data_IF_073000479453
#
_entry.id   IF_073000479453
#
_cell.length_a   1.000
_cell.length_b   1.000
_cell.length_c   1.000
_cell.angle_alpha   90.00
_cell.angle_beta   90.00
_cell.angle_gamma   90.00
#
_symmetry.space_group_name_H-M   'P 1'
#
loop_
_entity.id
_entity.type
_entity.pdbx_description
1 polymer ?
#
# COMPACT_ATOMS: atom_id res chain seq x y z
N UNK A 1 5.22 -4.71 38.59
CA UNK A 1 6.32 -3.98 37.21
C UNK A 1 6.55 -4.66 35.77
N UNK A 2 6.68 -5.88 35.67
CA UNK A 2 6.65 -6.96 34.52
C UNK A 2 6.05 -6.60 33.89
N UNK A 3 4.64 -6.74 34.30
CA UNK A 3 3.40 -6.77 33.55
C UNK A 3 2.85 -5.33 32.48
N UNK A 4 3.06 -4.56 32.63
CA UNK A 4 3.37 -3.57 31.83
C UNK A 4 4.18 -3.81 30.35
N UNK A 5 5.84 -3.96 31.01
CA UNK A 5 6.53 -4.52 29.95
C UNK A 5 6.00 -5.39 28.65
N UNK A 6 5.71 -6.45 29.62
CA UNK A 6 4.84 -7.49 28.44
C UNK A 6 3.80 -6.53 27.56
N UNK A 7 2.94 -6.03 27.73
CA UNK A 7 1.88 -5.17 27.38
C UNK A 7 2.35 -4.00 25.89
N UNK A 8 3.69 -3.35 26.71
CA UNK A 8 4.39 -2.28 25.16
C UNK A 8 5.06 -3.53 24.43
N UNK A 9 5.70 -4.41 25.20
CA UNK A 9 6.49 -5.44 23.71
C UNK A 9 5.60 -5.88 22.71
N UNK A 10 4.32 -6.16 23.11
CA UNK A 10 3.18 -7.11 22.36
C UNK A 10 2.42 -5.73 21.41
N UNK A 11 2.25 -4.09 21.99
CA UNK A 11 2.22 -3.02 21.36
C UNK A 11 3.31 -2.95 20.24
N UNK A 12 4.46 -3.01 20.26
CA UNK A 12 5.73 -2.53 19.40
C UNK A 12 5.49 -3.79 18.20
N UNK A 13 5.18 -5.22 18.27
CA UNK A 13 4.97 -6.01 17.70
C UNK A 13 4.02 -5.64 16.72
N UNK A 14 2.80 -5.72 17.65
CA UNK A 14 1.33 -4.89 16.60
C UNK A 14 1.73 -4.16 15.75
N UNK A 15 2.00 -3.17 16.41
CA UNK A 15 2.48 -1.70 15.48
C UNK A 15 3.63 -2.50 14.25
N UNK A 16 4.92 -2.78 14.30
CA UNK A 16 5.20 -3.29 13.33
C UNK A 16 4.67 -3.89 12.40
N UNK A 17 3.66 -4.87 12.64
CA UNK A 17 3.26 -5.62 11.49
C UNK A 17 2.16 -4.85 11.00
N UNK A 18 1.54 -3.97 11.95
CA UNK A 18 0.65 -3.20 10.79
C UNK A 18 1.32 -2.06 9.86
N UNK A 19 2.45 -1.60 10.40
CA UNK A 19 3.46 -0.55 9.40
C UNK A 19 3.74 -1.46 7.94
N UNK A 20 3.94 -3.20 8.26
CA UNK A 20 4.30 -3.72 7.16
C UNK A 20 2.88 -3.41 6.02
N UNK A 21 2.04 -3.68 6.50
CA UNK A 21 0.91 -4.45 6.06
C UNK A 21 0.56 -2.46 5.57
N UNK A 22 0.51 -1.76 6.18
CA UNK A 22 0.10 -0.32 5.59
C UNK A 22 0.87 -0.30 3.94
N UNK A 23 2.32 -0.36 4.19
CA UNK A 23 3.34 0.01 3.37
C UNK A 23 3.32 -0.73 2.58
N UNK A 24 2.59 -2.33 2.52
CA UNK A 24 2.28 -3.18 1.45
C UNK A 24 1.23 -3.04 0.71
N UNK A 25 0.21 -2.23 1.30
CA UNK A 25 -1.17 -1.80 0.61
C UNK A 25 -0.89 -0.35 0.07
N UNK A 26 -0.66 -0.42 -1.26
CA UNK A 26 0.16 0.97 -2.28
C UNK A 26 -2.01 2.09 -2.54
N UNK A 27 -1.85 2.70 -1.30
CA UNK A 27 -3.15 3.27 -1.86
C UNK A 27 -2.63 5.01 -2.30
N UNK A 28 -3.43 4.59 -3.78
CA UNK A 28 -3.31 6.15 -4.68
C UNK A 28 -4.87 6.08 -4.86
N UNK A 29 -5.08 7.40 -3.90
CA UNK A 29 -6.31 7.49 -4.24
C UNK A 29 -6.49 8.09 -6.03
N UNK A 30 -7.60 7.54 -6.52
CA UNK A 30 -7.72 8.00 -8.47
C UNK A 30 -9.52 7.92 -7.99
N UNK A 31 -10.18 9.08 -8.79
CA UNK A 31 -11.63 8.86 -9.44
C UNK A 31 -11.77 8.66 -10.84
N UNK A 32 -11.17 8.75 -12.07
CA UNK A 32 -11.10 8.22 -13.02
C UNK A 32 -9.66 7.66 -13.30
N UNK A 33 -9.65 7.07 -14.19
CA UNK A 33 -8.47 6.44 -14.97
C UNK A 33 -7.14 7.40 -15.34
N UNK A 34 -7.28 8.60 -15.56
CA UNK A 34 -6.92 9.49 -16.37
C UNK A 34 -6.03 10.37 -15.20
N UNK A 35 -6.75 9.85 -13.65
CA UNK A 35 -5.45 10.30 -12.45
C UNK A 35 -4.63 9.38 -12.12
N UNK A 36 -4.11 8.20 -12.37
CA UNK A 36 -3.75 6.96 -12.38
C UNK A 36 -2.20 7.13 -13.65
N UNK A 37 -0.94 7.43 -12.61
CA UNK A 37 -0.16 8.28 -12.89
C UNK A 37 0.38 6.72 -14.24
N UNK A 38 1.37 7.26 -14.72
CA UNK A 38 1.77 6.20 -16.08
C UNK A 38 3.11 5.55 -15.56
N UNK A 39 3.52 6.37 -14.49
CA UNK A 39 4.85 5.56 -13.74
C UNK A 39 4.10 5.37 -12.20
N UNK A 40 4.03 4.04 -11.98
CA UNK A 40 3.25 4.19 -10.07
C UNK A 40 4.83 3.85 -9.34
N UNK A 41 4.84 4.80 -8.37
CA UNK A 41 6.30 4.67 -7.66
C UNK A 41 5.46 4.04 -6.44
N UNK A 42 5.11 3.56 -6.73
CA UNK A 42 4.30 2.91 -5.15
C UNK A 42 4.68 1.25 -5.10
N UNK A 43 4.96 0.95 -3.99
CA UNK A 43 5.52 -0.29 -3.50
C UNK A 43 4.38 -1.34 -3.57
N UNK A 44 5.21 -2.25 -4.46
CA UNK A 44 3.97 -3.42 -4.82
C UNK A 44 3.56 -3.09 -6.69
N UNK A 45 3.20 -1.87 -7.12
CA UNK A 45 3.07 -1.43 -8.67
C UNK A 45 4.73 -1.69 -9.39
N UNK A 46 4.71 -2.28 -10.55
CA UNK A 46 5.70 -2.56 -10.98
C UNK A 46 5.98 -0.72 -11.55
N UNK A 47 7.10 -0.21 -11.41
CA UNK A 47 7.80 1.29 -11.62
C UNK A 47 7.07 2.11 -12.83
N UNK A 48 6.57 0.94 -13.79
CA UNK A 48 5.93 1.25 -15.42
C UNK A 48 4.44 0.29 -15.34
N UNK A 49 3.38 0.48 -15.55
CA UNK A 49 2.71 -0.22 -15.98
C UNK A 49 3.12 -1.13 -17.28
N UNK A 50 3.37 -2.39 -17.59
CA UNK A 50 4.55 -3.13 -18.26
C UNK A 50 3.24 -3.45 -19.59
N UNK A 51 3.62 -3.28 -20.99
CA UNK A 51 2.53 -3.24 -22.10
C UNK A 51 2.18 -4.89 -22.08
N UNK A 52 1.24 -5.10 -22.12
CA UNK A 52 0.06 -5.20 -22.52
C UNK A 52 -0.86 -4.10 -21.25
N UNK A 53 -0.75 -4.05 -19.83
CA UNK A 53 -1.31 -3.82 -18.93
C UNK A 53 -0.94 -1.85 -18.72
N UNK A 54 -2.42 -1.20 -18.20
CA UNK A 54 -2.59 -0.05 -18.39
C UNK A 54 -3.06 0.17 -16.92
N UNK A 55 -3.08 1.54 -16.61
CA UNK A 55 -3.32 2.32 -15.07
C UNK A 55 -4.91 2.26 -15.24
N UNK A 56 -5.41 1.68 -14.73
CA UNK A 56 -7.20 1.72 -14.57
C UNK A 56 -7.28 2.07 -12.84
N UNK A 57 -8.43 2.96 -12.62
CA UNK A 57 -8.72 3.23 -11.57
C UNK A 57 -10.04 2.44 -11.17
N UNK A 58 -9.78 1.45 -10.09
CA UNK A 58 -10.55 0.07 -9.37
C UNK A 58 -10.89 1.03 -8.16
N UNK A 59 -12.07 0.52 -7.48
CA UNK A 59 -12.30 0.88 -6.12
C UNK A 59 -11.38 2.20 -5.64
N UNK A 60 -11.31 2.98 -6.04
CA UNK A 60 -10.37 4.14 -5.92
C UNK A 60 -8.79 4.09 -5.91
N UNK A 61 -8.42 2.78 -6.40
CA UNK A 61 -7.12 2.61 -6.27
C UNK A 61 -6.30 2.36 -7.65
N UNK A 62 -5.51 2.79 -8.09
CA UNK A 62 -5.01 2.76 -9.68
C UNK A 62 -4.09 1.33 -9.69
N UNK A 63 -4.82 -0.03 -10.41
CA UNK A 63 -4.28 -0.74 -10.34
C UNK A 63 -3.64 -0.75 -12.25
N UNK A 64 -2.45 -2.23 -12.79
CA UNK A 64 -2.08 -2.08 -13.59
C UNK A 64 -2.85 -3.28 -14.34
N UNK A 65 -3.91 -3.31 -14.82
CA UNK A 65 -4.73 -4.52 -15.71
C UNK A 65 -5.01 -4.85 -17.23
#
# INVERSE_FOLDING_TARGET
MASILKFVYIMIIYLSVLLVVIEGYPFQECKVDADCPTVCTLPGCPDICSFPDVPTCIDNNCFCT
#
